data_IF_671875236038
#
_entry.id   IF_671875236038
#
_cell.length_a   1.000
_cell.length_b   1.000
_cell.length_c   1.000
_cell.angle_alpha   90.00
_cell.angle_beta   90.00
_cell.angle_gamma   90.00
#
_symmetry.space_group_name_H-M   'P 1'
#
loop_
_entity.id
_entity.type
_entity.pdbx_description
1 polymer ?
#
# COMPACT_ATOMS: atom_id res chain seq x y z
N UNK A 1 15.55 -23.53 2.97
CA UNK A 1 15.31 -22.04 2.67
C UNK A 1 16.12 -21.60 2.10
N UNK A 2 16.08 -20.69 1.33
CA UNK A 2 17.28 -19.77 0.93
C UNK A 2 18.21 -19.11 1.32
N UNK A 3 18.06 -19.13 2.55
CA UNK A 3 19.19 -18.63 2.82
C UNK A 3 18.64 -16.69 3.04
N UNK A 4 17.75 -16.30 2.35
CA UNK A 4 17.53 -14.92 2.50
C UNK A 4 16.14 -14.79 3.52
N UNK A 5 16.07 -13.43 4.29
CA UNK A 5 15.48 -12.92 5.11
C UNK A 5 14.99 -11.51 4.33
N UNK A 6 13.35 -11.50 4.20
CA UNK A 6 12.67 -10.50 3.68
C UNK A 6 12.23 -9.70 4.56
N UNK A 7 12.69 -8.19 3.94
CA UNK A 7 11.89 -7.05 4.83
C UNK A 7 11.04 -6.58 4.27
N UNK A 8 9.84 -6.69 4.74
CA UNK A 8 8.81 -6.13 4.08
C UNK A 8 8.09 -4.47 5.00
N UNK A 9 7.38 -3.53 3.72
CA UNK A 9 6.88 -2.58 4.66
C UNK A 9 5.63 -2.89 3.88
N UNK A 10 4.31 -1.80 3.96
CA UNK A 10 2.83 -1.55 3.65
C UNK A 10 2.64 -0.36 3.34
N UNK A 11 2.25 -0.04 2.47
CA UNK A 11 0.84 1.06 2.53
C UNK A 11 -0.03 0.67 2.16
N UNK A 12 -1.37 1.04 2.99
CA UNK A 12 -2.45 1.27 2.34
C UNK A 12 -3.18 2.34 2.50
N UNK A 13 -3.68 2.55 1.32
CA UNK A 13 -4.95 3.45 0.70
C UNK A 13 -6.75 3.47 1.29
N UNK A 14 -7.10 4.05 2.07
CA UNK A 14 -8.35 3.88 1.98
C UNK A 14 -9.61 4.84 1.91
N UNK A 15 -11.16 4.94 1.93
CA UNK A 15 -11.76 6.49 1.82
C UNK A 15 -12.28 6.26 2.96
N UNK A 16 -12.74 7.14 3.50
CA UNK A 16 -13.25 7.75 4.38
C UNK A 16 -14.82 8.40 3.92
N UNK A 17 -16.22 7.69 5.06
CA UNK A 17 -17.50 8.29 4.21
C UNK A 17 -18.19 8.95 5.15
N UNK A 18 -19.09 9.81 4.88
CA UNK A 18 -20.46 9.75 5.48
C UNK A 18 -20.91 8.96 6.34
N UNK A 19 -21.03 8.12 7.46
CA UNK A 19 -21.48 7.38 7.62
C UNK A 19 -23.39 7.20 7.83
N UNK A 20 -23.43 8.46 8.27
CA UNK A 20 -24.91 9.20 8.44
C UNK A 20 -25.95 9.52 7.01
N UNK A 21 -25.01 9.43 6.04
CA UNK A 21 -25.43 9.82 4.37
C UNK A 21 -26.30 8.25 3.35
N UNK A 22 -27.13 8.63 3.10
CA UNK A 22 -27.78 7.35 2.14
C UNK A 22 -27.02 6.99 0.97
N UNK A 23 -26.19 5.79 1.24
CA UNK A 23 -25.12 5.46 0.37
C UNK A 23 -23.69 5.92 0.53
N UNK A 24 -22.36 5.82 0.02
CA UNK A 24 -20.84 6.17 0.35
C UNK A 24 -21.01 7.56 -0.40
N UNK A 25 -21.33 8.73 0.73
CA UNK A 25 -21.22 10.30 0.14
C UNK A 25 -19.67 10.18 1.01
N UNK A 26 -18.69 11.44 0.31
CA UNK A 26 -17.56 11.79 0.52
C UNK A 26 -17.77 12.17 2.09
N UNK A 27 -16.95 12.41 3.17
CA UNK A 27 -17.08 13.19 4.37
C UNK A 27 -17.71 14.52 4.21
N UNK A 28 -18.05 15.18 5.48
CA UNK A 28 -18.07 16.61 5.38
C UNK A 28 -16.62 16.80 6.55
N UNK A 29 -15.79 17.66 5.82
CA UNK A 29 -14.59 18.47 6.44
C UNK A 29 -14.96 18.73 8.27
N UNK A 30 -14.44 18.28 8.78
CA UNK A 30 -14.12 18.16 10.44
C UNK A 30 -14.79 19.90 10.80
N UNK A 31 -15.10 19.91 11.81
CA UNK A 31 -16.01 21.42 12.30
C UNK A 31 -16.48 22.68 10.83
N UNK A 32 -17.09 21.77 10.04
CA UNK A 32 -17.61 22.57 8.77
C UNK A 32 -18.79 21.89 8.59
N UNK A 33 -19.72 22.66 8.21
CA UNK A 33 -21.14 21.81 7.46
C UNK A 33 -20.79 21.16 6.04
N UNK A 34 -19.60 21.44 5.21
CA UNK A 34 -19.03 21.19 3.92
C UNK A 34 -19.06 19.92 4.15
N UNK A 35 -19.76 19.37 2.54
CA UNK A 35 -18.54 17.94 2.41
C UNK A 35 -17.72 18.15 1.23
N UNK A 36 -16.63 17.02 1.14
CA UNK A 36 -16.14 17.17 0.55
C UNK A 36 -16.15 16.77 -1.14
N UNK A 37 -15.95 17.58 -1.87
CA UNK A 37 -16.31 17.79 -3.72
C UNK A 37 -14.99 17.42 -4.35
N UNK A 38 -13.86 17.23 -3.81
CA UNK A 38 -12.48 17.36 -4.24
C UNK A 38 -11.43 16.73 -3.66
N UNK A 39 -10.86 15.60 -4.08
CA UNK A 39 -9.17 15.01 -3.15
C UNK A 39 -8.37 16.72 -2.91
N UNK A 40 -7.25 16.17 -2.36
CA UNK A 40 -6.70 16.95 -2.12
C UNK A 40 -5.18 15.93 -1.78
N UNK A 41 -4.75 15.72 -2.57
CA UNK A 41 -2.81 15.03 -2.47
C UNK A 41 -2.08 15.72 -1.91
N UNK A 42 -1.68 15.45 -0.83
CA UNK A 42 -0.48 16.06 -0.15
C UNK A 42 -1.11 17.45 0.98
N UNK A 43 -2.56 17.27 1.01
CA UNK A 43 -2.56 18.56 1.67
C UNK A 43 -2.19 18.26 3.21
N UNK A 44 -1.95 19.04 3.82
CA UNK A 44 -1.39 19.79 5.12
C UNK A 44 -2.51 20.07 6.00
N UNK A 45 -3.74 20.96 5.05
CA UNK A 45 -4.62 21.37 5.99
C UNK A 45 -5.94 20.62 6.11
N UNK A 46 -5.49 19.17 4.59
CA UNK A 46 -6.88 18.58 4.73
C UNK A 46 -6.07 17.25 6.03
N UNK A 47 -4.79 17.19 6.41
CA UNK A 47 -4.97 16.27 7.47
C UNK A 47 -5.04 16.84 9.23
N UNK A 48 -5.10 18.32 9.26
CA UNK A 48 -4.99 19.09 10.10
C UNK A 48 -6.49 19.03 10.43
N UNK A 49 -7.36 18.98 9.13
CA UNK A 49 -8.65 19.21 9.44
C UNK A 49 -9.05 17.68 10.21
N UNK A 50 -8.79 16.25 9.80
CA UNK A 50 -8.99 15.15 10.10
C UNK A 50 -7.96 15.03 11.27
N UNK A 51 -7.18 15.73 11.83
CA UNK A 51 -5.77 15.18 13.24
C UNK A 51 -6.97 14.63 13.99
N UNK A 52 -7.97 14.79 14.79
CA UNK A 52 -8.23 14.18 15.67
C UNK A 52 -8.46 12.83 15.34
N UNK A 53 -9.00 12.58 13.75
CA UNK A 53 -9.19 10.93 13.61
C UNK A 53 -7.80 10.40 13.21
N UNK A 54 -7.05 10.72 12.95
CA UNK A 54 -5.42 10.32 12.41
C UNK A 54 -4.14 9.88 14.00
N UNK A 55 -4.95 11.11 15.01
CA UNK A 55 -4.51 10.50 16.22
C UNK A 55 -4.80 9.42 17.13
N UNK A 56 -6.03 8.94 16.13
CA UNK A 56 -6.56 8.16 17.44
C UNK A 56 -6.52 7.36 16.62
N UNK A 57 -5.98 7.20 15.00
CA UNK A 57 -5.45 5.86 14.49
C UNK A 57 -3.97 5.55 15.35
N UNK A 58 -3.17 6.25 15.29
CA UNK A 58 -2.14 6.10 15.74
C UNK A 58 -1.92 5.62 17.69
N UNK A 59 -2.72 6.28 18.21
CA UNK A 59 -2.92 5.95 19.37
C UNK A 59 -3.25 4.13 19.17
N UNK A 60 -4.08 4.19 18.35
CA UNK A 60 -4.88 2.62 18.40
C UNK A 60 -3.73 1.63 17.92
N UNK A 61 -3.23 2.32 17.00
CA UNK A 61 -1.37 1.53 16.32
C UNK A 61 -0.77 0.80 17.33
N UNK A 62 -0.07 2.02 18.06
CA UNK A 62 0.35 2.08 19.45
C UNK A 62 0.37 1.13 20.12
N UNK A 63 -1.16 0.88 20.70
CA UNK A 63 -1.76 0.01 21.22
C UNK A 63 -2.26 -1.59 21.18
N UNK A 64 -1.89 -1.92 19.66
CA UNK A 64 -1.79 -2.85 19.59
C UNK A 64 -0.60 -3.36 18.45
N UNK A 65 0.66 -2.86 18.89
CA UNK A 65 1.73 -3.06 18.21
C UNK A 65 1.83 -2.89 16.61
N UNK A 66 1.02 -2.36 16.11
CA UNK A 66 1.40 -1.96 14.79
C UNK A 66 1.80 -0.90 14.42
N UNK A 67 2.69 -0.85 13.46
CA UNK A 67 3.80 0.36 13.21
C UNK A 67 3.35 1.41 12.33
N UNK A 68 2.57 2.30 12.73
CA UNK A 68 2.39 2.98 11.99
C UNK A 68 3.23 4.07 11.90
N UNK A 69 3.64 4.83 10.51
CA UNK A 69 4.52 5.94 10.70
C UNK A 69 3.33 7.28 9.93
N UNK A 70 3.94 7.41 8.37
CA UNK A 70 3.08 8.47 8.16
C UNK A 70 1.76 8.70 7.27
N UNK A 71 1.13 9.15 7.80
CA UNK A 71 -0.09 9.30 7.24
C UNK A 71 -0.57 10.76 6.14
N UNK A 72 -0.69 10.42 4.98
CA UNK A 72 -1.20 10.74 3.95
C UNK A 72 -2.37 11.61 3.23
N UNK A 73 -2.90 12.54 2.86
CA UNK A 73 -3.71 12.75 2.31
C UNK A 73 -3.78 12.50 0.44
N UNK A 74 -4.39 11.61 0.10
CA UNK A 74 -4.93 11.57 -1.28
C UNK A 74 -5.45 11.97 -2.39
N UNK A 75 -5.70 11.50 -3.28
CA UNK A 75 -6.34 12.51 -4.92
C UNK A 75 -7.52 12.31 -4.52
N UNK A 76 -7.98 10.97 -3.76
CA UNK A 76 -9.80 11.24 -4.02
C UNK A 76 -10.39 12.23 -2.74
N UNK A 77 -11.66 11.96 -2.87
CA UNK A 77 -12.53 12.76 -2.03
C UNK A 77 -12.76 12.11 -0.48
N UNK A 78 -11.58 12.42 0.36
CA UNK A 78 -11.74 11.65 1.52
C UNK A 78 -10.67 10.65 1.55
N UNK A 79 -9.48 10.13 0.94
CA UNK A 79 -9.03 9.64 0.86
C UNK A 79 -7.51 10.16 1.43
N UNK A 80 -7.17 8.93 1.67
CA UNK A 80 -6.12 8.62 3.10
C UNK A 80 -5.16 8.13 2.73
N UNK A 81 -4.08 7.68 3.00
CA UNK A 81 -3.09 6.00 2.88
C UNK A 81 -2.35 6.70 4.69
N UNK A 82 -1.82 5.23 4.75
CA UNK A 82 -1.05 5.31 6.46
C UNK A 82 0.18 4.61 5.91
N UNK A 83 1.30 4.63 6.10
CA UNK A 83 2.36 3.68 5.83
C UNK A 83 2.42 2.80 7.28
N UNK A 84 3.22 1.54 6.73
CA UNK A 84 3.41 1.09 8.00
C UNK A 84 4.90 0.71 7.98
N UNK A 85 6.02 0.31 9.01
CA UNK A 85 6.93 0.57 9.10
C UNK A 85 7.34 -0.96 8.33
N UNK A 86 8.93 -1.07 8.31
CA UNK A 86 9.43 -2.43 7.94
C UNK A 86 9.64 -2.79 8.77
N UNK A 87 9.14 -4.24 8.78
CA UNK A 87 9.94 -5.44 9.65
C UNK A 87 10.29 -7.06 8.56
N UNK A 88 11.13 -7.35 9.39
CA UNK A 88 12.30 -8.39 8.69
C UNK A 88 11.43 -9.66 8.83
N UNK A 89 9.83 -9.99 9.53
CA UNK A 89 8.76 -10.85 9.77
C UNK A 89 7.96 -11.01 8.62
N UNK A 90 7.81 -11.38 7.58
CA UNK A 90 6.81 -10.93 6.61
C UNK A 90 5.48 -11.58 7.00
N UNK A 91 5.26 -12.55 8.29
CA UNK A 91 4.01 -12.55 8.59
C UNK A 91 3.39 -11.85 9.46
N UNK A 92 4.11 -11.15 10.02
CA UNK A 92 4.02 -9.58 11.28
C UNK A 92 3.38 -8.82 10.05
N UNK A 93 4.75 -8.42 9.02
CA UNK A 93 3.95 -7.61 8.05
C UNK A 93 2.33 -7.37 7.37
N UNK A 94 2.27 -8.74 7.31
CA UNK A 94 0.76 -9.27 6.82
C UNK A 94 -0.70 -9.02 7.94
N UNK A 95 0.27 -9.58 9.25
CA UNK A 95 -0.59 -9.34 10.29
C UNK A 95 -1.77 -7.76 10.79
N UNK A 96 0.05 -6.98 10.62
CA UNK A 96 -0.06 -5.39 11.08
C UNK A 96 -0.76 -4.67 10.02
N UNK A 97 -0.90 -5.38 8.33
CA UNK A 97 -1.59 -4.72 7.09
C UNK A 97 -3.08 -5.36 7.70
N UNK A 98 -3.26 -6.07 8.19
CA UNK A 98 -4.74 -6.88 8.68
C UNK A 98 -4.86 -5.95 9.77
N UNK A 99 -4.95 -5.85 10.72
CA UNK A 99 -4.98 -5.34 12.33
C UNK A 99 -4.78 -3.99 11.63
N UNK A 100 -4.19 -3.18 10.94
CA UNK A 100 -4.48 -1.92 10.27
C UNK A 100 -5.86 -1.04 9.72
N UNK A 101 -6.48 -2.86 8.81
CA UNK A 101 -7.96 -2.35 8.25
C UNK A 101 -8.89 -2.30 9.37
N UNK A 102 -8.89 -3.54 10.17
CA UNK A 102 -9.69 -3.23 11.85
C UNK A 102 -9.53 -1.98 12.45
N UNK A 103 -8.22 -1.99 12.51
CA UNK A 103 -8.40 -0.82 13.58
C UNK A 103 -9.02 0.81 12.73
N UNK A 104 -8.83 0.96 11.88
CA UNK A 104 -9.16 2.50 10.75
C UNK A 104 -10.60 2.21 10.77
N UNK A 105 -11.34 1.51 10.62
CA UNK A 105 -12.75 0.68 10.55
C UNK A 105 -13.47 1.08 12.03
N UNK A 106 -12.64 0.81 12.96
CA UNK A 106 -13.14 1.30 14.39
C UNK A 106 -13.00 2.34 14.89
N UNK A 107 -12.12 2.85 14.52
CA UNK A 107 -11.47 4.53 14.51
C UNK A 107 -12.71 5.12 14.20
N UNK A 108 -13.03 5.10 12.47
CA UNK A 108 -13.83 5.61 11.87
C UNK A 108 -15.21 5.71 12.02
N UNK A 109 -15.79 4.68 13.04
CA UNK A 109 -16.99 4.95 13.43
C UNK A 109 -17.03 5.50 15.14
N UNK A 110 -15.57 5.67 15.80
CA UNK A 110 -15.94 6.65 16.65
C UNK A 110 -16.23 7.91 16.72
N UNK A 111 -15.63 8.47 15.29
CA UNK A 111 -15.67 9.72 14.54
C UNK A 111 -17.05 9.92 13.65
N UNK A 112 -18.27 8.95 13.87
CA UNK A 112 -19.26 8.98 13.30
C UNK A 112 -19.08 8.81 11.54
N UNK A 113 -18.03 8.48 10.97
CA UNK A 113 -17.10 8.21 9.75
C UNK A 113 -17.14 6.92 9.18
N UNK A 114 -17.69 6.50 8.09
CA UNK A 114 -17.14 5.06 7.73
C UNK A 114 -15.55 5.03 7.14
N UNK A 115 -15.29 4.02 6.98
CA UNK A 115 -13.65 3.67 6.25
C UNK A 115 -13.70 2.20 5.55
N UNK A 116 -13.33 2.89 4.12
CA UNK A 116 -13.16 1.46 3.29
C UNK A 116 -12.22 0.92 2.58
N UNK A 117 -11.57 0.22 2.19
CA UNK A 117 -10.87 -0.46 1.75
C UNK A 117 -10.82 -0.97 0.69
N UNK A 118 -11.97 -0.97 0.10
CA UNK A 118 -12.66 -0.93 -1.39
C UNK A 118 -11.64 0.03 -2.25
N UNK A 119 -11.49 -1.62 -3.53
CA UNK A 119 -10.36 -0.80 -4.39
C UNK A 119 -10.49 0.47 -5.59
N UNK A 120 -12.06 0.29 -5.77
CA UNK A 120 -12.59 1.30 -6.79
C UNK A 120 -13.98 1.65 -5.81
N UNK A 121 -14.07 2.59 -4.87
CA UNK A 121 -15.22 2.76 -4.04
C UNK A 121 -16.07 3.66 -4.84
N UNK A 122 -15.65 4.90 -5.75
CA UNK A 122 -15.96 5.77 -6.63
C UNK A 122 -15.50 5.88 -7.42
N UNK A 123 -16.22 5.44 -8.87
CA UNK A 123 -16.27 5.26 -10.45
C UNK A 123 -15.31 6.23 -10.77
N UNK A 124 -14.97 7.37 -11.10
CA UNK A 124 -14.76 8.50 -11.35
C UNK A 124 -13.33 8.85 -10.27
N UNK A 125 -13.28 8.55 -9.20
CA UNK A 125 -12.32 9.27 -8.41
C UNK A 125 -11.18 8.04 -8.59
N UNK A 126 -9.85 8.76 -7.93
CA UNK A 126 -8.92 7.64 -7.08
C UNK A 126 -9.15 5.86 -6.52
N UNK A 127 -8.92 5.17 -7.40
CA UNK A 127 -8.79 3.62 -6.47
C UNK A 127 -7.64 3.94 -4.98
N UNK A 128 -7.96 2.79 -4.15
CA UNK A 128 -6.93 2.23 -2.82
C UNK A 128 -6.28 1.36 -3.76
N UNK A 129 -4.72 1.29 -3.36
CA UNK A 129 -3.99 0.52 -3.40
C UNK A 129 -3.33 0.05 -2.39
N UNK A 130 -2.73 -1.12 -2.42
CA UNK A 130 -2.19 -1.73 -1.11
C UNK A 130 -0.62 -1.90 -1.95
N UNK A 131 0.57 -1.30 -1.49
CA UNK A 131 1.50 -1.10 -1.85
C UNK A 131 2.55 -1.57 -0.98
N UNK A 132 3.43 -2.89 -1.53
CA UNK A 132 4.42 -3.50 -0.85
C UNK A 132 5.91 -3.40 -1.27
N UNK A 133 6.33 -2.82 -0.52
CA UNK A 133 8.06 -2.44 0.06
C UNK A 133 8.67 -3.47 0.46
N UNK A 134 9.52 -4.27 -0.56
CA UNK A 134 10.56 -5.14 -0.49
C UNK A 134 12.34 -5.06 -0.56
N UNK A 135 12.40 -5.37 0.71
CA UNK A 135 14.05 -5.97 0.24
C UNK A 135 14.64 -7.47 0.71
N UNK A 136 15.46 -7.80 0.71
CA UNK A 136 16.09 -8.83 1.27
C UNK A 136 17.07 -8.91 1.74
N UNK A 137 17.49 -9.37 2.72
CA UNK A 137 18.94 -9.83 3.54
C UNK A 137 19.76 -10.79 3.49
N UNK A 138 20.97 -11.14 3.37
CA UNK A 138 21.21 -12.47 3.20
C UNK A 138 21.76 -12.85 4.66
N UNK A 139 22.49 -13.83 5.10
CA UNK A 139 22.49 -14.32 6.06
C UNK A 139 23.37 -13.64 7.29
N UNK A 140 23.92 -12.63 6.58
CA UNK A 140 25.16 -11.58 7.61
C UNK A 140 24.17 -10.46 7.84
N UNK A 141 23.38 -10.15 7.47
CA UNK A 141 21.96 -8.73 7.22
C UNK A 141 22.38 -8.42 6.40
N UNK A 142 22.84 -8.35 5.17
CA UNK A 142 23.37 -7.50 4.14
C UNK A 142 22.37 -7.54 3.05
N UNK A 143 21.96 -6.38 2.80
CA UNK A 143 20.67 -6.26 1.85
C UNK A 143 21.58 -6.81 -0.02
N UNK A 144 20.72 -7.45 -0.32
CA UNK A 144 21.42 -8.64 -1.46
C UNK A 144 21.32 -7.59 -2.83
N UNK A 145 20.02 -6.42 -2.64
CA UNK A 145 19.78 -5.70 -3.89
C UNK A 145 20.39 -4.78 -4.22
N UNK A 146 21.25 -4.22 -2.98
CA UNK A 146 22.37 -3.47 -3.04
C UNK A 146 23.80 -3.63 -3.95
N UNK A 147 24.30 -2.84 -4.72
CA UNK A 147 25.48 -2.82 -5.06
C UNK A 147 26.10 -1.86 -5.27
N UNK A 148 26.10 -0.76 -4.56
CA UNK A 148 26.29 0.89 -4.61
C UNK A 148 26.06 1.84 -5.87
N UNK A 149 24.99 1.11 -6.59
CA UNK A 149 24.68 2.05 -7.85
C UNK A 149 23.33 2.07 -7.67
N UNK A 150 22.63 2.81 -7.98
CA UNK A 150 21.19 3.60 -7.95
C UNK A 150 20.26 2.23 -9.02
N UNK A 151 20.86 1.84 -9.79
CA UNK A 151 20.39 0.77 -10.52
C UNK A 151 19.43 -0.34 -9.73
N UNK A 152 20.73 -0.50 -8.80
CA UNK A 152 20.52 -1.94 -7.92
C UNK A 152 21.37 -3.46 -8.06
N UNK A 153 21.51 -4.38 -7.33
CA UNK A 153 22.14 -5.50 -7.69
C UNK A 153 21.65 -6.64 -9.27
N UNK A 154 22.36 -6.78 -9.93
CA UNK A 154 21.42 -8.51 -10.38
C UNK A 154 20.45 -9.41 -9.42
N UNK A 155 20.39 -9.13 -8.53
CA UNK A 155 19.91 -10.15 -7.67
C UNK A 155 18.54 -9.23 -7.62
N UNK A 156 18.61 -7.78 -7.58
CA UNK A 156 17.00 -6.92 -7.75
C UNK A 156 16.54 -7.26 -9.08
N UNK A 157 17.22 -6.91 -10.39
CA UNK A 157 17.06 -7.12 -11.50
C UNK A 157 16.13 -8.78 -11.56
N UNK A 158 16.61 -9.83 -11.01
CA UNK A 158 16.22 -11.00 -10.77
C UNK A 158 14.80 -11.32 -10.27
N UNK A 159 14.70 -10.73 -9.30
CA UNK A 159 13.56 -10.34 -8.53
C UNK A 159 12.74 -9.85 -9.39
N UNK A 160 13.09 -8.66 -9.74
CA UNK A 160 11.95 -8.00 -10.66
C UNK A 160 11.18 -8.54 -11.75
N UNK A 161 12.23 -9.22 -12.79
CA UNK A 161 11.98 -10.33 -13.66
C UNK A 161 10.78 -11.33 -13.06
N UNK A 162 11.26 -12.28 -12.10
CA UNK A 162 10.36 -13.45 -11.52
C UNK A 162 8.86 -12.55 -11.61
N UNK A 163 8.88 -11.60 -10.33
CA UNK A 163 7.55 -10.64 -10.73
C UNK A 163 6.83 -10.20 -11.53
N UNK A 164 7.57 -9.98 -12.85
CA UNK A 164 6.63 -9.42 -14.64
C UNK A 164 6.13 -11.03 -14.92
N UNK A 165 6.96 -11.76 -14.81
CA UNK A 165 6.85 -13.07 -15.50
C UNK A 165 5.53 -13.67 -15.31
N UNK A 166 5.16 -13.65 -12.98
CA UNK A 166 3.76 -14.33 -13.20
C UNK A 166 2.48 -13.61 -12.84
N UNK A 167 2.81 -12.13 -13.10
CA UNK A 167 2.07 -10.78 -12.39
C UNK A 167 0.87 -11.28 -13.37
N UNK A 168 0.26 -11.45 -14.14
CA UNK A 168 -0.81 -11.81 -15.05
C UNK A 168 -1.21 -13.01 -14.64
N UNK A 169 -0.72 -13.99 -13.99
CA UNK A 169 -1.11 -15.22 -13.42
C UNK A 169 -1.49 -15.05 -12.25
N UNK A 170 -1.48 -14.43 -11.49
CA UNK A 170 -1.11 -14.10 -10.22
C UNK A 170 -2.09 -12.89 -9.84
N UNK A 171 -2.92 -12.43 -10.65
CA UNK A 171 -3.90 -11.13 -10.56
C UNK A 171 -4.86 -11.49 -9.77
N UNK A 172 -5.25 -12.86 -9.61
CA UNK A 172 -6.75 -12.98 -9.00
C UNK A 172 -6.21 -12.62 -7.01
N UNK A 173 -4.65 -12.67 -6.67
CA UNK A 173 -4.00 -12.16 -5.72
C UNK A 173 -4.07 -11.14 -5.69
N UNK A 174 -4.18 -9.92 -5.98
CA UNK A 174 -4.23 -8.93 -6.33
C UNK A 174 -4.82 -8.14 -6.57
N UNK A 175 -6.17 -8.47 -7.14
CA UNK A 175 -7.67 -8.34 -7.53
C UNK A 175 -8.47 -8.87 -7.63
N UNK A 176 -9.03 -9.39 -6.17
CA UNK A 176 -9.34 -10.65 -6.07
C UNK A 176 -11.12 -10.43 -5.96
N UNK A 177 -11.81 -9.05 -6.68
CA UNK A 177 -13.22 -8.52 -6.64
C UNK A 177 -13.34 -8.30 -7.82
N UNK A 178 -14.31 -8.22 -8.08
CA UNK A 178 -15.06 -7.84 -9.96
C UNK A 178 -14.92 -5.80 -9.71
N UNK A 179 -14.77 -5.55 -8.36
CA UNK A 179 -14.37 -4.03 -8.25
C UNK A 179 -12.68 -3.96 -8.11
N UNK A 180 -11.98 -5.18 -7.91
CA UNK A 180 -10.57 -4.46 -7.78
C UNK A 180 -10.08 -4.12 -9.09
N UNK A 181 -10.66 -5.11 -10.30
CA UNK A 181 -10.26 -4.69 -11.89
C UNK A 181 -11.02 -3.18 -12.33
N UNK A 182 -11.27 -2.59 -11.61
CA UNK A 182 -12.32 -0.85 -12.11
C UNK A 182 -11.45 -0.23 -11.24
N UNK A 183 -10.57 -0.30 -10.28
CA UNK A 183 -9.01 0.14 -9.76
C UNK A 183 -7.84 0.34 -11.28
N UNK A 184 -7.58 -1.04 -12.07
CA UNK A 184 -6.52 -0.95 -12.90
C UNK A 184 -7.14 -0.46 -14.13
N UNK A 185 -6.64 1.24 -14.53
CA UNK A 185 -7.25 1.88 -14.97
C UNK A 185 -6.30 2.91 -15.85
N UNK A 186 -6.28 3.42 -17.33
CA UNK A 186 -5.40 3.96 -17.66
C UNK A 186 -6.01 5.61 -17.15
N UNK A 187 -4.81 5.91 -17.08
CA UNK A 187 -5.18 7.52 -16.35
C UNK A 187 -4.95 7.36 -14.70
N UNK A 188 -5.26 6.65 -14.57
CA UNK A 188 -4.35 6.52 -13.11
C UNK A 188 -3.28 6.36 -12.38
N UNK A 189 -3.29 6.43 -11.30
CA UNK A 189 -1.80 5.63 -10.75
C UNK A 189 -1.75 4.30 -10.84
N UNK A 190 -2.91 3.47 -10.70
CA UNK A 190 -2.57 1.86 -11.00
C UNK A 190 -2.20 1.21 -12.03
N UNK A 191 -0.85 0.53 -12.05
CA UNK A 191 -0.72 -0.25 -13.52
C UNK A 191 -1.90 -0.71 -13.48
N UNK A 192 -1.15 -0.59 -15.57
CA UNK A 192 -2.38 -1.50 -16.20
C UNK A 192 -1.57 -2.63 -16.76
N UNK A 193 -0.21 -2.57 -17.05
CA UNK A 193 0.69 -3.39 -17.52
C UNK A 193 1.67 -4.15 -16.51
N UNK A 194 2.50 -5.37 -16.90
CA UNK A 194 3.70 -5.85 -16.00
C UNK A 194 4.66 -5.01 -16.84
N UNK A 195 5.22 -3.72 -16.14
CA UNK A 195 6.06 -3.12 -16.33
C UNK A 195 6.97 -2.58 -15.09
N UNK A 196 8.05 -2.05 -14.98
CA UNK A 196 8.30 -1.52 -13.75
C UNK A 196 9.55 -0.29 -14.51
N UNK A 197 9.80 0.30 -13.05
CA UNK A 197 10.80 1.60 -13.82
C UNK A 197 11.51 1.90 -12.07
N UNK A 198 12.46 3.05 -12.61
CA UNK A 198 13.25 4.04 -11.27
C UNK A 198 11.94 5.02 -11.01
N UNK A 199 12.35 5.16 -9.47
CA UNK A 199 11.10 6.00 -9.37
C UNK A 199 9.41 6.17 -10.02
N UNK A 200 9.18 5.24 -11.20
CA UNK A 200 8.04 5.82 -11.58
C UNK A 200 6.72 4.99 -10.85
N UNK A 201 5.49 5.58 -10.46
CA UNK A 201 4.79 5.62 -9.86
C UNK A 201 3.65 4.47 -10.50
N UNK A 202 3.55 4.65 -12.31
CA UNK A 202 2.73 4.10 -13.08
C UNK A 202 3.09 3.02 -13.28
N UNK A 203 4.00 2.37 -13.15
CA UNK A 203 4.79 1.21 -12.93
C UNK A 203 4.18 -0.24 -12.03
N UNK A 204 3.80 -1.04 -12.57
CA UNK A 204 3.52 -2.01 -11.57
C UNK A 204 4.63 -2.90 -10.31
N UNK A 205 5.81 -2.45 -10.99
CA UNK A 205 7.07 -2.33 -10.02
C UNK A 205 7.63 -1.68 -10.05
N UNK A 206 7.65 -0.73 -9.16
CA UNK A 206 8.93 0.50 -8.70
C UNK A 206 10.08 0.00 -8.43
N UNK A 207 11.14 0.49 -8.43
CA UNK A 207 12.24 0.75 -7.69
C UNK A 207 12.63 1.90 -7.16
N UNK A 208 12.16 2.26 -5.75
CA UNK A 208 12.18 3.45 -5.08
C UNK A 208 13.60 4.35 -5.22
N UNK A 209 13.69 5.54 -5.46
CA UNK A 209 15.14 6.41 -5.07
C UNK A 209 15.51 6.40 -3.69
N UNK A 210 16.55 6.26 -3.71
CA UNK A 210 17.21 6.15 -1.89
C UNK A 210 18.53 5.71 -1.61
N UNK A 211 19.16 5.41 -0.46
CA UNK A 211 19.96 4.79 -0.28
C UNK A 211 20.60 3.77 -0.64
N UNK A 212 21.73 2.83 -0.70
CA UNK A 212 21.61 1.71 -1.19
C UNK A 212 21.06 0.41 -0.22
N UNK A 213 21.91 0.94 1.20
CA UNK A 213 21.21 -0.26 2.37
C UNK A 213 19.47 -0.33 2.17
N UNK A 214 18.96 0.78 1.62
CA UNK A 214 17.57 0.79 1.57
C UNK A 214 16.97 0.48 0.36
N UNK A 215 17.71 -0.21 -0.74
CA UNK A 215 17.39 -0.56 -2.43
C UNK A 215 16.42 -1.83 -2.25
N UNK A 216 15.58 -1.52 -2.73
CA UNK A 216 13.91 -2.22 -2.24
C UNK A 216 13.63 -1.79 -4.03
N UNK A 217 12.41 -3.43 -4.30
CA UNK A 217 11.65 -2.80 -5.36
C UNK A 217 9.94 -2.69 -4.04
N UNK A 218 9.27 -1.76 -4.97
CA UNK A 218 7.55 -1.51 -4.69
C UNK A 218 6.91 -2.52 -5.56
N UNK A 219 6.16 -3.09 -4.91
CA UNK A 219 4.88 -4.08 -6.13
C UNK A 219 3.46 -3.20 -5.90
N UNK A 220 3.32 -2.71 -6.56
CA UNK A 220 2.03 -1.59 -7.15
C UNK A 220 0.17 -2.33 -7.10
N UNK A 221 0.39 -3.29 -7.83
CA UNK A 221 -0.75 -3.99 -8.43
C UNK A 221 -1.98 -3.88 -7.66
N UNK A 222 -1.49 -4.59 -6.19
CA UNK A 222 -2.70 -4.84 -5.48
C UNK A 222 -3.40 -3.62 -4.83
N UNK A 223 -4.50 -4.41 -5.02
CA UNK A 223 -5.78 -2.82 -4.38
C UNK A 223 -5.62 -3.14 -2.85
N UNK A 224 -6.54 -2.21 -2.16
CA UNK A 224 -6.37 -1.98 -0.66
C UNK A 224 -7.52 -3.37 0.05
N UNK A 225 -8.46 -4.17 -0.90
CA UNK A 225 -9.15 -4.91 -0.81
C UNK A 225 -8.78 -6.23 -1.14
N UNK A 226 -7.29 -6.72 -1.08
CA UNK A 226 -6.47 -7.79 -1.72
C UNK A 226 -6.48 -8.13 0.07
N UNK A 227 -6.43 -9.55 0.27
CA UNK A 227 -5.31 -10.22 1.20
C UNK A 227 -4.01 -9.96 1.72
N UNK A 228 -3.65 -9.59 2.91
CA UNK A 228 -2.17 -9.41 3.17
C UNK A 228 -1.39 -10.15 2.82
N UNK A 229 -1.72 -11.09 3.48
CA UNK A 229 -0.85 -12.74 3.38
C UNK A 229 -0.61 -13.03 1.83
N UNK A 230 -1.58 -13.37 1.42
CA UNK A 230 -1.72 -14.26 0.08
C UNK A 230 -1.17 -12.89 -0.78
N UNK A 231 -1.06 -11.59 -0.82
CA UNK A 231 -0.27 -10.60 -1.70
C UNK A 231 1.15 -10.78 -1.26
N UNK A 232 1.78 -10.84 0.19
CA UNK A 232 3.08 -10.61 0.92
C UNK A 232 3.68 -12.12 0.71
N UNK A 233 2.94 -13.04 0.34
CA UNK A 233 3.00 -14.84 -0.08
C UNK A 233 3.91 -14.73 -1.42
N UNK A 234 2.81 -14.04 -3.02
CA UNK A 234 2.54 -14.33 -4.06
C UNK A 234 4.28 -13.60 -4.20
N UNK A 235 4.29 -12.52 -3.88
CA UNK A 235 5.25 -11.45 -4.52
C UNK A 235 6.79 -12.22 -3.37
N UNK A 236 6.81 -12.77 -2.52
CA UNK A 236 8.16 -13.10 -2.18
C UNK A 236 8.09 -14.51 -2.85
N UNK A 237 7.57 -15.42 -2.71
CA UNK A 237 7.75 -16.68 -4.06
C UNK A 237 7.97 -16.23 -5.57
N UNK A 238 7.40 -15.14 -6.13
CA UNK A 238 7.61 -14.61 -7.65
C UNK A 238 9.06 -13.97 -7.49
N UNK A 239 9.57 -13.09 -6.58
CA UNK A 239 10.72 -12.62 -6.68
C UNK A 239 11.71 -14.00 -5.73
N UNK A 240 11.24 -14.32 -5.37
CA UNK A 240 12.61 -15.69 -5.09
C UNK A 240 12.79 -16.50 -6.46
N UNK A 241 11.85 -17.10 -6.83
CA UNK A 241 11.57 -17.65 -8.44
C UNK A 241 12.72 -17.43 -9.23
N UNK A 242 12.29 -15.67 -8.99
CA UNK A 242 13.25 -14.84 -9.87
C UNK A 242 14.76 -15.06 -9.63
N UNK A 243 15.26 -15.15 -8.20
CA UNK A 243 16.76 -14.83 -7.95
C UNK A 243 17.27 -16.35 -8.36
N UNK A 244 16.40 -17.37 -7.95
CA UNK A 244 16.88 -18.66 -8.43
C UNK A 244 17.31 -18.82 -9.40
N UNK A 245 16.78 -18.26 -10.51
CA UNK A 245 16.59 -18.68 -11.99
C UNK A 245 18.05 -17.89 -12.56
#
# INVERSE_FOLDING_TARGET
>A
GAGLTAVCATELEFYLYDLASNGMQPPLIPGTAKRMTAGSLYSIDLLEAFKAFTDDIYAACEAWDVPADAAISESGMGQFEVNLLHTDDAVKAADDAALFKFIVRGVARKHGLGATFMAKPYGEDAGNGFHLHTSMLDQSGTNIFDNGTDLGSPALASAVAGLLRVMSDSTLFFAPHLNSFRRLREGTHAPTTASWGMDNRTAAVRIPAGPGAARRFEHRVSGADANPYLVIASVLAAALAGIEA
#
